data_IF_735849033510
#
_entry.id   IF_735849033510
#
_cell.length_a   1.000
_cell.length_b   1.000
_cell.length_c   1.000
_cell.angle_alpha   90.00
_cell.angle_beta   90.00
_cell.angle_gamma   90.00
#
_symmetry.space_group_name_H-M   'P 1'
#
loop_
_entity.id
_entity.type
_entity.pdbx_description
1 polymer ?
#
# COMPACT_ATOMS: atom_id res chain seq x y z
N UNK A 1 50.18 63.91 -2.72
CA UNK A 1 50.19 62.65 -2.08
C UNK A 1 48.94 61.84 -2.08
N UNK A 2 48.89 60.58 -3.32
CA UNK A 2 49.69 59.40 -2.41
C UNK A 2 48.90 58.28 -1.49
N UNK A 3 48.22 57.62 -1.23
CA UNK A 3 47.97 56.37 -1.60
C UNK A 3 46.84 55.77 -1.98
N UNK A 4 47.03 55.24 -3.17
CA UNK A 4 47.18 53.72 -2.99
C UNK A 4 47.09 52.60 -2.35
N UNK A 5 45.58 52.04 -2.59
CA UNK A 5 45.82 50.80 -2.06
C UNK A 5 45.05 49.75 -3.68
N UNK A 6 46.26 48.50 -3.80
CA UNK A 6 46.60 47.95 -4.77
C UNK A 6 45.11 47.23 -4.99
N UNK A 7 44.72 46.57 -6.40
CA UNK A 7 45.02 45.45 -7.33
C UNK A 7 44.52 44.21 -5.95
N UNK A 8 43.57 43.30 -7.57
CA UNK A 8 43.35 43.09 -8.46
C UNK A 8 42.37 41.91 -8.95
N UNK A 9 41.97 42.30 -10.10
CA UNK A 9 41.36 41.14 -11.48
C UNK A 9 42.05 39.78 -10.86
N UNK A 10 41.63 38.62 -10.75
CA UNK A 10 42.08 37.68 -10.79
C UNK A 10 40.98 36.37 -11.12
N UNK A 11 40.66 36.28 -12.07
CA UNK A 11 40.54 34.76 -13.01
C UNK A 11 39.84 33.82 -11.86
N UNK A 12 39.34 33.31 -12.92
CA UNK A 12 38.39 31.65 -13.16
C UNK A 12 39.06 30.71 -12.16
N UNK A 13 38.54 30.28 -11.37
CA UNK A 13 38.25 28.38 -11.49
C UNK A 13 36.96 28.31 -11.22
N UNK A 14 36.29 27.45 -12.45
CA UNK A 14 36.02 26.45 -12.86
C UNK A 14 36.36 25.61 -11.47
N UNK A 15 35.30 25.17 -10.30
CA UNK A 15 34.83 24.29 -9.48
C UNK A 15 33.67 23.84 -10.11
N UNK A 16 32.82 23.17 -10.75
CA UNK A 16 33.54 21.94 -11.22
C UNK A 16 33.58 20.94 -9.90
N UNK A 17 32.31 21.50 -8.95
CA UNK A 17 31.91 20.43 -8.83
C UNK A 17 30.18 19.49 -9.24
N UNK A 18 30.53 18.89 -9.83
CA UNK A 18 30.12 17.59 -10.10
C UNK A 18 29.34 17.26 -9.13
N UNK A 19 27.60 18.20 -9.29
CA UNK A 19 26.70 17.85 -8.81
C UNK A 19 26.10 16.45 -9.15
N UNK A 20 26.47 15.33 -9.15
CA UNK A 20 26.44 13.83 -9.71
C UNK A 20 25.20 13.81 -9.41
N UNK A 21 24.13 13.59 -9.96
CA UNK A 21 22.64 13.27 -10.01
C UNK A 21 21.87 12.62 -9.11
N UNK A 22 21.64 13.08 -7.87
CA UNK A 22 20.94 12.86 -7.27
C UNK A 22 19.69 13.21 -6.08
N UNK A 23 18.83 14.20 -7.02
CA UNK A 23 18.06 15.00 -6.33
C UNK A 23 16.99 14.93 -7.26
N UNK A 24 16.85 14.40 -8.36
CA UNK A 24 15.60 14.76 -9.80
C UNK A 24 15.12 13.24 -9.64
N UNK A 25 15.23 11.67 -8.77
CA UNK A 25 14.51 10.63 -8.55
C UNK A 25 13.78 10.39 -7.47
N UNK A 26 13.54 11.60 -6.60
CA UNK A 26 13.00 10.29 -5.37
C UNK A 26 11.37 10.42 -5.58
N UNK A 27 11.63 9.02 -5.98
CA UNK A 27 10.48 8.82 -6.47
C UNK A 27 9.19 8.86 -5.08
N UNK A 28 8.23 9.68 -5.91
CA UNK A 28 7.10 9.89 -4.86
C UNK A 28 6.20 9.02 -4.01
N UNK A 29 6.07 9.23 -2.99
CA UNK A 29 6.82 8.16 -2.06
C UNK A 29 4.32 8.52 -1.61
N UNK A 30 3.51 8.25 -1.54
CA UNK A 30 2.74 8.67 -1.56
C UNK A 30 1.53 7.45 -0.19
N UNK A 31 1.84 6.32 0.15
CA UNK A 31 1.96 6.12 1.45
C UNK A 31 2.64 7.09 2.74
N UNK A 32 4.09 7.61 2.61
CA UNK A 32 4.40 8.03 3.61
C UNK A 32 3.68 9.89 3.46
N UNK A 33 3.63 10.25 2.28
CA UNK A 33 3.17 11.93 2.15
C UNK A 33 1.62 11.60 3.01
N UNK A 34 0.57 10.58 3.23
CA UNK A 34 -0.05 9.90 3.51
C UNK A 34 -0.59 10.48 5.00
N UNK A 35 0.48 9.97 5.62
CA UNK A 35 0.53 10.57 6.97
C UNK A 35 0.85 11.59 7.30
N UNK A 36 1.01 12.63 6.79
CA UNK A 36 1.18 13.73 7.07
C UNK A 36 0.11 14.48 6.64
N UNK A 37 -0.79 14.22 6.04
CA UNK A 37 -2.37 14.72 5.51
C UNK A 37 -3.13 15.00 6.54
N UNK A 38 -3.38 15.81 6.51
CA UNK A 38 -4.47 16.51 8.04
C UNK A 38 -5.92 15.71 7.96
N UNK A 39 -6.36 14.84 9.22
CA UNK A 39 -7.72 14.00 9.01
C UNK A 39 -8.85 15.40 8.70
N UNK A 40 -8.75 16.17 8.91
CA UNK A 40 -10.09 17.39 8.30
C UNK A 40 -8.93 18.91 7.96
N UNK A 41 -9.93 19.92 6.52
CA UNK A 41 -9.41 21.31 6.89
C UNK A 41 -9.85 22.04 8.08
N UNK A 42 -11.23 21.43 8.45
CA UNK A 42 -11.24 22.18 10.17
C UNK A 42 -11.57 21.01 11.24
N UNK A 43 -9.99 20.56 11.48
CA UNK A 43 -10.27 19.07 12.06
C UNK A 43 -10.96 19.81 13.78
N UNK A 44 -10.89 21.15 14.16
CA UNK A 44 -11.54 21.76 15.63
C UNK A 44 -12.72 22.84 14.77
N UNK A 45 -13.13 23.13 15.68
CA UNK A 45 -14.13 24.47 15.44
C UNK A 45 -13.97 25.69 15.98
N UNK A 46 -12.41 25.52 16.15
CA UNK A 46 -11.61 26.68 17.37
C UNK A 46 -11.21 27.95 17.16
N UNK A 47 -11.03 28.70 17.78
CA UNK A 47 -10.88 30.23 16.72
C UNK A 47 -9.48 30.20 17.29
N UNK A 48 -8.86 31.41 16.27
CA UNK A 48 -9.41 31.88 15.14
C UNK A 48 -9.50 30.96 13.73
N UNK A 49 -10.32 30.85 12.88
CA UNK A 49 -10.95 30.30 11.91
C UNK A 49 -10.46 30.65 10.66
N UNK A 50 -10.17 30.47 9.60
CA UNK A 50 -9.90 30.99 8.34
C UNK A 50 -11.47 30.44 7.87
N UNK A 51 -10.96 31.45 6.52
CA UNK A 51 -13.22 31.80 5.65
C UNK A 51 -13.25 30.08 5.75
N UNK A 52 -12.66 29.21 4.88
CA UNK A 52 -13.00 28.06 4.41
C UNK A 52 -13.66 27.11 5.86
N UNK A 53 -12.58 27.44 7.13
CA UNK A 53 -13.18 26.45 8.72
C UNK A 53 -14.69 26.96 9.50
N UNK A 54 -14.64 28.88 8.68
CA UNK A 54 -15.74 29.35 9.15
C UNK A 54 -17.70 28.62 8.11
N UNK A 55 -16.70 28.50 6.70
CA UNK A 55 -17.57 27.64 6.14
C UNK A 55 -18.26 26.60 6.49
N UNK A 56 -17.33 25.61 7.00
CA UNK A 56 -17.19 24.03 7.40
C UNK A 56 -17.85 24.23 8.56
N UNK A 57 -17.21 24.79 9.86
CA UNK A 57 -18.05 24.56 11.25
C UNK A 57 -19.10 25.38 11.31
N UNK A 58 -19.82 26.13 10.88
CA UNK A 58 -21.34 26.76 10.92
C UNK A 58 -21.85 26.63 9.62
N UNK A 59 -21.78 25.66 8.90
CA UNK A 59 -23.20 25.63 8.18
C UNK A 59 -24.08 24.63 8.11
N UNK A 60 -25.12 24.93 8.68
CA UNK A 60 -26.79 24.93 8.44
C UNK A 60 -27.08 23.53 6.55
N UNK A 61 -26.68 22.48 7.34
CA UNK A 61 -27.13 21.82 6.23
C UNK A 61 -28.60 21.54 5.84
N UNK A 62 -29.16 21.73 4.83
CA UNK A 62 -30.48 21.46 4.05
C UNK A 62 -31.09 19.71 4.43
N UNK A 63 -30.21 19.04 4.23
CA UNK A 63 -30.34 17.49 4.26
C UNK A 63 -29.12 16.80 5.47
N UNK A 64 -29.27 16.11 6.39
CA UNK A 64 -28.33 15.43 7.27
C UNK A 64 -26.88 14.99 6.34
N UNK A 65 -26.70 14.11 5.37
CA UNK A 65 -26.17 14.03 4.08
C UNK A 65 -25.27 15.57 4.08
N UNK A 66 -25.37 16.50 4.44
CA UNK A 66 -24.82 17.92 3.25
C UNK A 66 -24.15 17.76 4.41
N UNK A 67 -23.61 17.53 5.83
CA UNK A 67 -22.77 17.98 6.95
C UNK A 67 -21.35 18.17 6.59
N UNK A 68 -21.16 19.30 6.49
CA UNK A 68 -19.76 19.77 6.30
C UNK A 68 -18.32 19.23 6.90
N UNK A 69 -19.02 19.05 8.02
CA UNK A 69 -17.64 18.42 8.93
C UNK A 69 -17.64 17.16 9.11
N UNK A 70 -18.60 16.00 8.32
CA UNK A 70 -18.73 14.93 8.27
C UNK A 70 -18.35 14.24 7.00
N UNK A 71 -18.39 15.69 5.82
CA UNK A 71 -17.93 15.37 5.04
C UNK A 71 -16.48 15.72 4.53
N UNK A 72 -15.91 16.83 5.33
CA UNK A 72 -14.17 17.11 5.36
C UNK A 72 -13.83 15.94 5.95
N UNK A 73 -14.48 15.44 7.05
CA UNK A 73 -13.32 14.34 7.78
C UNK A 73 -13.01 13.07 6.61
N UNK A 74 -14.58 12.88 6.11
CA UNK A 74 -14.58 11.67 5.41
C UNK A 74 -14.18 11.80 4.04
N UNK A 75 -13.83 12.91 3.63
CA UNK A 75 -13.19 13.10 2.29
C UNK A 75 -11.75 13.23 2.32
N UNK A 76 -10.67 13.60 3.83
CA UNK A 76 -9.49 13.38 3.69
C UNK A 76 -8.89 12.09 4.37
N UNK A 77 -10.06 11.25 4.40
CA UNK A 77 -9.77 10.23 5.03
C UNK A 77 -9.61 9.07 3.78
N UNK A 78 -10.93 9.46 3.36
CA UNK A 78 -10.93 8.67 1.14
C UNK A 78 -9.79 9.73 0.34
N UNK A 79 -9.12 10.35 0.85
CA UNK A 79 -7.66 11.06 -0.06
C UNK A 79 -7.04 9.81 0.59
N UNK A 80 -6.79 9.99 1.62
CA UNK A 80 -5.22 9.01 2.40
C UNK A 80 -5.28 7.78 2.32
N UNK A 81 -6.53 6.84 2.35
CA UNK A 81 -6.56 5.69 1.62
C UNK A 81 -6.35 5.25 0.34
N UNK A 82 -6.61 6.59 -0.92
CA UNK A 82 -6.44 6.43 -1.75
C UNK A 82 -4.76 7.00 -2.30
N UNK A 83 -3.99 7.85 -1.54
CA UNK A 83 -2.94 7.81 -1.52
C UNK A 83 -1.58 6.42 -1.28
N UNK A 84 -2.37 6.15 0.24
CA UNK A 84 -1.68 4.41 0.38
C UNK A 84 -2.09 3.51 -0.69
N UNK A 85 -2.85 3.34 -1.10
CA UNK A 85 -3.42 2.17 -2.53
C UNK A 85 -2.51 2.20 -3.50
N UNK A 86 -1.94 3.91 -3.87
CA UNK A 86 -1.75 4.41 -5.41
C UNK A 86 -0.05 3.44 -4.92
N UNK A 87 0.39 3.41 -3.53
CA UNK A 87 2.09 2.99 -3.92
C UNK A 87 3.05 4.56 -4.00
N UNK A 88 4.17 3.75 -4.34
CA UNK A 88 5.42 4.25 -4.61
C UNK A 88 5.66 4.21 -5.97
N UNK A 89 5.72 5.60 -6.67
CA UNK A 89 6.11 5.91 -7.58
C UNK A 89 5.69 5.77 -8.92
N UNK A 90 4.37 5.17 -8.50
CA UNK A 90 3.34 5.15 -9.42
C UNK A 90 2.98 6.43 -10.16
N UNK A 91 2.13 6.50 -11.59
CA UNK A 91 1.72 7.02 -12.37
C UNK A 91 0.32 7.54 -11.29
N UNK A 92 -0.50 7.14 -10.92
CA UNK A 92 -1.62 7.08 -10.07
C UNK A 92 -1.42 7.96 -9.27
N UNK A 93 -0.30 7.31 -8.07
CA UNK A 93 0.05 8.44 -7.10
C UNK A 93 0.69 10.15 -7.32
N UNK A 94 1.07 10.06 -8.41
CA UNK A 94 1.41 11.54 -9.18
C UNK A 94 0.13 12.16 -9.64
N UNK A 95 -0.71 11.82 -10.43
CA UNK A 95 -2.16 11.98 -10.51
C UNK A 95 -2.91 12.44 -9.44
N UNK A 96 -2.92 11.46 -8.33
CA UNK A 96 -3.39 12.08 -6.83
C UNK A 96 -3.22 13.00 -6.78
N UNK A 97 -1.89 13.62 -6.39
CA UNK A 97 -1.46 14.61 -5.73
C UNK A 97 -1.70 15.87 -6.59
N UNK A 98 -1.52 15.66 -7.90
CA UNK A 98 -1.96 17.30 -8.72
C UNK A 98 -3.46 17.37 -8.91
N UNK A 99 -4.04 16.13 -8.76
CA UNK A 99 -5.62 16.21 -8.72
C UNK A 99 -6.04 16.95 -7.30
N UNK A 100 -5.33 16.83 -6.49
CA UNK A 100 -5.41 17.28 -4.88
C UNK A 100 -5.51 18.76 -4.87
N UNK A 101 -4.29 19.14 -5.35
CA UNK A 101 -3.67 20.83 -5.56
C UNK A 101 -5.28 21.29 -6.60
N UNK A 102 -5.57 20.86 -7.29
CA UNK A 102 -6.60 21.48 -8.37
C UNK A 102 -7.88 22.14 -7.14
N UNK A 103 -8.30 20.66 -6.75
CA UNK A 103 -9.34 20.45 -5.49
C UNK A 103 -9.12 21.74 -4.36
N UNK A 104 -7.87 21.63 -3.82
CA UNK A 104 -7.75 22.79 -2.72
C UNK A 104 -7.49 23.97 -3.06
N UNK A 105 -7.18 24.26 -4.53
CA UNK A 105 -7.18 25.56 -5.17
C UNK A 105 -8.92 26.12 -5.25
N UNK A 106 -9.68 25.25 -5.84
CA UNK A 106 -10.72 25.29 -5.86
C UNK A 106 -12.03 25.75 -4.39
N UNK A 107 -11.24 24.92 -3.34
CA UNK A 107 -12.11 24.72 -2.38
C UNK A 107 -11.83 25.80 -1.74
N UNK A 108 -10.38 26.80 -1.56
CA UNK A 108 -10.13 27.80 -1.03
C UNK A 108 -10.36 29.42 -1.88
N UNK A 109 -10.87 29.04 -3.04
CA UNK A 109 -11.79 30.21 -4.00
C UNK A 109 -13.31 30.16 -3.51
N UNK A 110 -13.66 29.16 -2.98
CA UNK A 110 -15.28 29.07 -2.16
C UNK A 110 -15.10 30.18 -0.95
N UNK A 111 -14.02 30.58 -0.24
CA UNK A 111 -13.82 31.70 1.29
C UNK A 111 -14.67 30.69 2.05
N UNK A 112 -15.84 31.76 2.31
CA UNK A 112 -16.85 31.46 3.56
C UNK A 112 -18.59 31.10 3.09
N UNK A 113 -18.86 31.12 1.70
CA UNK A 113 -19.57 30.15 1.16
C UNK A 113 -19.78 29.17 1.40
N UNK A 114 -20.82 28.37 1.87
CA UNK A 114 -21.02 27.13 2.72
C UNK A 114 -21.19 25.99 1.20
N UNK A 115 -22.10 26.55 0.68
CA UNK A 115 -22.79 25.69 -0.50
C UNK A 115 -21.70 25.94 -1.36
N UNK A 116 -21.15 26.65 -1.93
CA UNK A 116 -19.59 26.35 -2.91
C UNK A 116 -18.90 25.47 -2.25
N UNK A 117 -18.74 25.57 -0.76
CA UNK A 117 -17.51 24.46 -0.14
C UNK A 117 -18.24 22.89 -0.21
N UNK A 118 -19.62 22.98 -0.42
CA UNK A 118 -20.70 21.64 -0.42
C UNK A 118 -20.44 20.97 -1.32
N UNK A 119 -20.75 21.76 -2.75
CA UNK A 119 -20.53 21.39 -3.83
C UNK A 119 -19.00 21.10 -4.57
N UNK A 120 -18.47 21.32 -3.87
CA UNK A 120 -16.52 21.31 -4.08
C UNK A 120 -16.16 19.99 -3.39
N UNK A 121 -16.52 19.83 -2.27
CA UNK A 121 -16.32 18.69 -1.95
C UNK A 121 -17.39 17.37 -2.04
N UNK A 122 -18.43 17.60 -2.18
CA UNK A 122 -19.02 16.43 -3.18
C UNK A 122 -18.62 15.88 -4.45
N UNK A 123 -18.15 17.09 -5.59
CA UNK A 123 -17.55 16.38 -6.68
C UNK A 123 -16.33 15.76 -6.24
N UNK A 124 -15.51 16.04 -5.34
CA UNK A 124 -14.42 15.72 -5.07
C UNK A 124 -14.54 14.00 -4.12
N UNK A 125 -15.62 13.99 -3.35
CA UNK A 125 -15.82 12.49 -3.01
C UNK A 125 -16.14 11.80 -3.81
N UNK A 126 -17.03 12.12 -4.89
CA UNK A 126 -17.69 11.46 -6.34
C UNK A 126 -16.41 11.08 -6.88
N UNK A 127 -15.22 12.13 -7.07
CA UNK A 127 -14.03 11.65 -7.59
C UNK A 127 -13.29 10.93 -7.18
N UNK A 128 -13.02 10.86 -5.56
CA UNK A 128 -12.01 9.65 -4.65
C UNK A 128 -12.86 8.44 -5.25
N UNK A 129 -14.00 8.07 -4.51
CA UNK A 129 -15.02 6.82 -4.78
C UNK A 129 -14.78 6.15 -6.00
N UNK A 130 -14.48 7.34 -7.47
CA UNK A 130 -14.13 6.61 -8.77
C UNK A 130 -12.74 6.21 -8.97
N UNK A 131 -11.71 6.90 -8.48
CA UNK A 131 -10.11 6.37 -8.06
C UNK A 131 -10.38 4.89 -7.20
N UNK A 132 -10.84 4.99 -6.30
CA UNK A 132 -10.99 3.86 -5.45
C UNK A 132 -11.15 2.85 -5.81
N UNK A 133 -12.32 2.63 -6.71
CA UNK A 133 -12.82 1.87 -7.61
C UNK A 133 -12.23 1.26 -8.39
N UNK A 134 -11.45 2.13 -9.54
CA UNK A 134 -10.23 1.82 -10.42
C UNK A 134 -9.07 1.28 -9.78
N UNK A 135 -8.71 1.58 -8.53
CA UNK A 135 -7.28 0.98 -7.76
C UNK A 135 -7.54 -0.28 -7.22
N UNK A 136 -8.46 -0.58 -6.77
CA UNK A 136 -9.27 -1.67 -6.85
C UNK A 136 -9.38 -2.55 -8.15
N UNK A 137 -8.21 -3.29 -8.12
CA UNK A 137 -7.58 -4.61 -8.73
C UNK A 137 -9.39 -5.25 -9.38
N UNK A 138 -9.95 -5.65 -9.75
CA UNK A 138 -11.03 -6.47 -10.29
C UNK A 138 -10.14 -7.89 -9.91
N UNK A 139 -10.07 -8.76 -8.91
CA UNK A 139 -9.92 -10.04 -8.63
C UNK A 139 -11.17 -10.96 -9.51
N UNK A 140 -11.21 -10.96 -10.73
CA UNK A 140 -12.03 -11.84 -11.63
C UNK A 140 -12.09 -13.35 -10.84
N UNK A 141 -13.01 -14.09 -10.21
CA UNK A 141 -12.80 -15.14 -9.67
C UNK A 141 -13.07 -16.19 -11.15
N UNK A 142 -12.93 -16.18 -12.53
CA UNK A 142 -12.48 -16.67 -14.00
C UNK A 142 -10.73 -16.34 -13.95
N UNK A 143 -10.24 -14.86 -13.25
CA UNK A 143 -8.77 -15.38 -13.39
C UNK A 143 -8.07 -15.94 -12.54
N UNK A 144 -8.65 -16.30 -10.97
CA UNK A 144 -8.23 -17.20 -9.99
C UNK A 144 -8.30 -18.48 -10.46
N UNK A 145 -9.26 -18.45 -10.81
CA UNK A 145 -9.79 -20.35 -11.38
C UNK A 145 -8.77 -20.75 -12.22
N UNK A 146 -8.42 -20.10 -13.64
CA UNK A 146 -7.70 -20.04 -14.79
C UNK A 146 -6.46 -20.29 -14.26
N UNK A 147 -6.36 -19.28 -13.25
CA UNK A 147 -4.42 -19.16 -12.54
C UNK A 147 -4.17 -20.29 -11.83
N UNK A 148 -5.17 -21.00 -10.83
CA UNK A 148 -5.22 -21.88 -9.91
C UNK A 148 -5.48 -22.91 -10.22
N UNK A 149 -6.46 -23.82 -11.36
CA UNK A 149 -6.47 -24.46 -11.83
C UNK A 149 -7.05 -25.62 -11.08
N UNK A 150 -6.96 -27.07 -11.16
CA UNK A 150 -7.29 -27.68 -10.61
C UNK A 150 -6.44 -28.42 -9.06
N UNK A 151 -5.51 -27.74 -8.91
CA UNK A 151 -4.26 -27.75 -7.64
C UNK A 151 -4.82 -28.34 -6.39
N UNK A 152 -4.46 -28.89 -5.80
CA UNK A 152 -4.51 -29.25 -4.70
C UNK A 152 -3.38 -29.21 -3.63
N UNK A 153 -4.00 -28.31 -2.60
CA UNK A 153 -3.24 -27.66 -1.55
C UNK A 153 -3.28 -28.33 -0.09
N UNK A 154 -2.60 -28.67 0.74
CA UNK A 154 -2.50 -28.45 2.36
C UNK A 154 -1.60 -27.66 3.07
N UNK A 155 -2.37 -26.64 3.31
CA UNK A 155 -2.01 -25.96 4.76
C UNK A 155 -1.81 -26.85 5.88
N UNK A 156 -0.33 -26.79 6.66
CA UNK A 156 0.01 -27.31 7.89
C UNK A 156 -1.22 -27.89 8.75
N UNK A 157 -1.34 -28.39 9.45
CA UNK A 157 -2.13 -29.43 10.15
C UNK A 157 -4.02 -29.42 10.18
N UNK A 158 -4.01 -29.19 8.45
CA UNK A 158 -5.00 -28.61 7.87
C UNK A 158 -5.31 -29.96 7.30
N UNK A 159 -6.86 -30.48 6.31
CA UNK A 159 -7.08 -31.59 4.99
C UNK A 159 -6.63 -30.78 4.04
N UNK A 160 -6.34 -31.52 3.02
CA UNK A 160 -5.85 -31.35 1.48
C UNK A 160 -7.53 -30.68 1.09
N UNK A 161 -7.35 -29.50 0.20
CA UNK A 161 -8.52 -29.15 -0.42
C UNK A 161 -7.75 -27.99 -1.69
N UNK A 162 -8.87 -27.78 -2.28
CA UNK A 162 -8.45 -27.05 -3.56
C UNK A 162 -7.37 -25.71 -3.44
N UNK A 163 -6.67 -25.85 -3.99
CA UNK A 163 -5.65 -24.18 -3.70
C UNK A 163 -6.59 -23.08 -4.16
N UNK A 164 -7.56 -23.10 -5.26
CA UNK A 164 -8.29 -21.54 -5.08
C UNK A 164 -9.62 -21.38 -4.42
N UNK A 165 -10.15 -22.32 -3.57
CA UNK A 165 -11.13 -22.74 -2.44
C UNK A 165 -10.17 -22.05 -1.23
N UNK A 166 -8.61 -22.34 -0.85
CA UNK A 166 -8.16 -21.69 -0.29
C UNK A 166 -7.77 -20.49 -0.14
N UNK A 167 -7.42 -19.81 -1.20
CA UNK A 167 -7.19 -18.95 -1.71
C UNK A 167 -8.90 -17.56 -1.34
N UNK A 168 -10.13 -18.35 -2.12
CA UNK A 168 -11.07 -17.41 -1.96
C UNK A 168 -11.23 -17.35 -0.54
N UNK A 169 -11.22 -18.62 0.32
CA UNK A 169 -11.52 -17.96 2.09
C UNK A 169 -10.97 -16.79 2.55
N UNK A 170 -9.78 -16.19 2.47
CA UNK A 170 -9.22 -15.18 2.68
C UNK A 170 -9.97 -13.96 2.13
N UNK A 171 -10.32 -13.91 0.69
CA UNK A 171 -10.90 -12.87 -0.03
C UNK A 171 -12.34 -12.46 -0.15
N UNK A 172 -13.00 -13.15 1.15
CA UNK A 172 -14.23 -12.96 1.62
C UNK A 172 -15.04 -11.80 1.86
N UNK A 173 -14.17 -11.09 1.92
CA UNK A 173 -14.29 -9.74 2.95
C UNK A 173 -13.96 -8.19 1.96
N UNK A 174 -14.50 -7.51 1.82
CA UNK A 174 -15.23 -6.35 0.58
C UNK A 174 -14.63 -5.16 1.75
N UNK A 175 -14.37 -3.83 1.09
CA UNK A 175 -12.89 -4.27 0.00
C UNK A 175 -12.01 -4.71 0.81
N UNK A 176 -10.98 -5.40 -0.25
CA UNK A 176 -10.22 -6.41 0.11
C UNK A 176 -8.73 -4.75 0.15
N UNK A 177 -7.86 -4.94 0.95
CA UNK A 177 -6.82 -4.27 0.76
C UNK A 177 -5.97 -3.93 -0.12
N UNK A 178 -5.05 -3.52 -0.76
CA UNK A 178 -4.40 -3.46 -1.49
C UNK A 178 -3.31 -2.63 -1.63
N UNK A 179 -2.09 -2.46 -2.55
CA UNK A 179 -1.50 -1.55 -2.49
C UNK A 179 -0.21 -1.45 -4.12
N UNK A 180 -0.10 -0.48 -5.13
CA UNK A 180 0.63 -0.24 -6.05
C UNK A 180 1.85 -0.73 -5.55
N UNK A 181 2.72 -1.69 -6.50
CA UNK A 181 4.44 -1.91 -6.36
C UNK A 181 4.46 -1.18 -7.35
N UNK A 182 6.12 -0.46 -6.82
CA UNK A 182 6.70 0.15 -8.28
C UNK A 182 6.92 -0.55 -9.36
N UNK A 183 6.92 -1.63 -9.55
CA UNK A 183 6.71 -2.46 -11.17
C UNK A 183 5.45 -2.39 -11.54
N UNK A 184 4.56 -1.27 -10.88
CA UNK A 184 2.63 -1.74 -12.05
C UNK A 184 2.32 -2.75 -11.67
N UNK A 185 2.51 -3.56 -10.47
CA UNK A 185 2.00 -4.71 -10.17
C UNK A 185 0.85 -4.05 -9.17
N UNK A 186 -0.69 -5.08 -8.52
CA UNK A 186 -0.92 -4.21 -7.53
C UNK A 186 -0.76 -5.98 -6.48
N UNK A 187 -0.43 -5.40 -5.07
CA UNK A 187 -0.42 -6.40 -4.17
C UNK A 187 -2.16 -6.51 -3.41
N UNK A 188 -2.96 -7.70 -3.24
CA UNK A 188 -3.98 -7.74 -2.76
C UNK A 188 -4.08 -8.83 -1.36
N UNK A 189 -4.30 -8.28 -0.50
CA UNK A 189 -4.43 -9.62 0.76
C UNK A 189 -5.57 -9.43 1.62
N UNK A 190 -5.91 -10.69 1.99
CA UNK A 190 -7.05 -11.09 2.95
C UNK A 190 -7.37 -11.73 4.05
N UNK A 191 -8.15 -12.02 4.52
CA UNK A 191 -8.64 -12.20 6.08
C UNK A 191 -9.32 -13.53 6.18
N UNK A 192 -9.39 -14.24 6.65
CA UNK A 192 -10.30 -15.19 7.57
C UNK A 192 -11.37 -14.31 8.04
N UNK A 193 -12.37 -15.05 7.50
CA UNK A 193 -13.83 -14.09 8.86
C UNK A 193 -13.39 -14.13 9.84
N UNK A 194 -14.10 -13.57 10.60
CA UNK A 194 -14.05 -13.32 12.07
C UNK A 194 -12.87 -14.05 12.95
N UNK A 195 -11.40 -13.58 12.49
CA UNK A 195 -10.71 -14.15 13.67
C UNK A 195 -9.02 -12.89 12.89
N UNK A 196 -9.40 -12.12 11.94
CA UNK A 196 -8.87 -10.82 11.54
C UNK A 196 -7.63 -11.37 11.32
N UNK A 197 -7.00 -12.74 10.76
CA UNK A 197 -5.88 -13.11 10.44
C UNK A 197 -5.71 -13.33 8.82
N UNK A 198 -4.59 -12.73 8.69
CA UNK A 198 -3.98 -12.99 7.34
C UNK A 198 -4.33 -14.23 6.61
N UNK A 199 -4.82 -14.27 5.59
CA UNK A 199 -5.11 -15.82 5.39
C UNK A 199 -4.25 -15.87 3.38
N UNK A 200 -4.89 -15.42 2.95
CA UNK A 200 -3.98 -14.70 1.01
C UNK A 200 -3.59 -13.72 0.69
N UNK A 201 -2.63 -13.90 0.05
CA UNK A 201 -2.74 -12.47 -1.14
C UNK A 201 -2.28 -12.77 -2.29
N UNK A 202 -2.82 -12.28 -3.41
CA UNK A 202 -2.51 -12.30 -4.74
C UNK A 202 -1.77 -11.22 -4.91
N UNK A 203 -0.95 -11.29 -6.64
CA UNK A 203 -0.55 -10.26 -7.06
C UNK A 203 -1.11 -10.42 -8.64
N UNK A 204 -2.17 -9.12 -9.12
CA UNK A 204 -2.36 -8.57 -9.88
C UNK A 204 -1.46 -7.91 -10.62
N UNK A 205 -1.17 -8.13 -12.57
CA UNK A 205 -0.49 -6.84 -13.33
C UNK A 205 -1.59 -6.02 -13.38
N UNK A 206 -1.46 -4.63 -14.00
CA UNK A 206 -2.02 -3.61 -14.87
C UNK A 206 -3.31 -3.93 -15.40
N UNK A 207 -3.42 -5.30 -16.14
CA UNK A 207 -4.55 -5.98 -16.74
C UNK A 207 -5.04 -6.91 -15.98
N UNK A 208 -5.02 -6.47 -14.90
CA UNK A 208 -5.75 -7.28 -13.75
C UNK A 208 -5.65 -9.11 -14.26
N UNK A 209 -4.18 -9.52 -14.65
CA UNK A 209 -4.06 -10.94 -14.93
C UNK A 209 -2.96 -11.55 -13.47
N UNK A 210 -3.53 -12.37 -13.06
CA UNK A 210 -3.01 -12.91 -11.75
C UNK A 210 -1.89 -13.61 -12.01
N UNK A 211 -0.55 -12.83 -11.07
CA UNK A 211 0.78 -12.92 -11.17
C UNK A 211 1.23 -14.29 -10.33
N UNK A 212 0.56 -14.19 -9.38
CA UNK A 212 1.15 -14.68 -8.10
C UNK A 212 -0.06 -15.09 -7.12
N UNK A 213 -0.49 -16.20 -6.51
CA UNK A 213 -1.28 -16.80 -5.24
C UNK A 213 -0.36 -16.77 -4.64
N UNK A 214 -0.93 -16.88 -3.26
CA UNK A 214 0.07 -16.82 -1.69
C UNK A 214 -1.42 -17.75 -1.00
N UNK A 215 -0.95 -18.38 0.28
CA UNK A 215 -1.21 -18.35 1.04
C UNK A 215 -0.31 -18.65 2.80
N UNK A 216 -1.25 -17.91 3.11
CA UNK A 216 -0.34 -17.16 4.89
C UNK A 216 -0.71 -17.89 5.75
N UNK A 217 -0.38 -18.40 6.52
CA UNK A 217 -0.73 -19.03 7.74
C UNK A 217 0.17 -18.59 8.92
N UNK A 218 -0.55 -18.14 10.25
CA UNK A 218 0.22 -17.89 11.43
C UNK A 218 0.91 -16.72 11.63
N UNK A 219 1.00 -15.81 10.71
CA UNK A 219 1.98 -14.32 10.56
C UNK A 219 1.62 -13.42 11.15
N UNK A 220 0.02 -13.13 11.18
CA UNK A 220 -0.31 -11.96 12.15
C UNK A 220 -0.01 -11.64 13.15
N UNK A 221 0.13 -10.15 13.67
CA UNK A 221 0.49 -9.76 14.66
C UNK A 221 1.63 -10.47 15.61
N UNK A 222 2.79 -11.01 15.05
CA UNK A 222 3.10 -11.77 15.38
C UNK A 222 4.33 -10.40 16.19
N UNK A 223 4.58 -9.40 16.06
CA UNK A 223 4.99 -8.41 17.22
C UNK A 223 4.27 -7.68 17.69
N UNK A 224 3.85 -7.64 18.78
CA UNK A 224 2.58 -7.11 19.33
C UNK A 224 3.25 -5.74 19.90
N UNK A 225 2.36 -4.58 19.84
CA UNK A 225 3.16 -3.36 20.62
C UNK A 225 3.94 -3.38 21.71
N UNK A 226 3.48 -4.11 22.58
CA UNK A 226 4.20 -4.19 24.29
C UNK A 226 5.06 -5.27 24.21
N UNK A 227 5.24 -5.81 23.33
CA UNK A 227 5.97 -7.42 23.05
C UNK A 227 7.84 -6.59 22.74
N UNK A 228 8.61 -7.46 22.75
CA UNK A 228 10.12 -7.50 22.17
C UNK A 228 10.52 -8.73 21.80
N UNK A 229 9.95 -9.75 21.77
CA UNK A 229 9.86 -11.17 21.40
C UNK A 229 8.65 -11.48 20.11
N UNK A 230 9.11 -11.94 19.38
CA UNK A 230 8.02 -12.89 18.46
C UNK A 230 7.28 -13.73 18.77
N UNK A 231 5.97 -13.55 18.89
CA UNK A 231 5.31 -14.93 18.78
C UNK A 231 4.88 -15.13 17.73
N UNK A 232 5.66 -15.99 16.45
CA UNK A 232 4.53 -16.59 15.73
C UNK A 232 4.09 -18.15 16.05
N UNK A 233 3.36 -18.48 14.88
CA UNK A 233 2.55 -19.72 15.38
C UNK A 233 4.12 -21.10 14.68
N UNK A 234 3.60 -22.26 15.34
CA UNK A 234 4.95 -22.93 14.68
C UNK A 234 4.84 -23.49 13.59
N UNK A 235 3.70 -23.13 12.81
CA UNK A 235 3.58 -23.18 11.10
C UNK A 235 3.85 -22.05 10.55
N UNK A 236 3.59 -21.54 11.16
CA UNK A 236 4.26 -19.62 10.60
C UNK A 236 4.94 -19.67 9.43
N UNK A 237 4.21 -19.46 8.22
CA UNK A 237 4.75 -19.66 6.86
C UNK A 237 4.36 -18.78 6.03
N UNK A 238 4.50 -18.25 4.24
CA UNK A 238 3.99 -17.74 3.71
C UNK A 238 4.05 -18.94 2.25
N UNK A 239 3.13 -19.61 1.72
CA UNK A 239 2.95 -20.28 0.13
C UNK A 239 2.83 -19.77 -0.54
N UNK A 240 3.96 -19.01 -1.46
CA UNK A 240 3.74 -18.90 -2.79
C UNK A 240 3.00 -19.95 -4.05
N UNK A 241 2.79 -19.51 -5.11
CA UNK A 241 2.28 -20.34 -6.17
C UNK A 241 2.38 -19.31 -7.24
N UNK A 242 3.12 -19.56 -8.59
CA UNK A 242 3.57 -18.80 -9.17
C UNK A 242 3.56 -19.60 -10.52
N UNK A 243 3.42 -19.38 -12.12
CA UNK A 243 3.53 -20.07 -13.35
C UNK A 243 4.52 -19.63 -14.34
N UNK A 244 4.81 -17.89 -14.09
CA UNK A 244 6.19 -17.80 -14.21
C UNK A 244 7.06 -17.48 -13.30
N UNK A 245 8.24 -18.18 -13.18
CA UNK A 245 9.23 -17.91 -11.63
C UNK A 245 9.73 -16.74 -12.22
N UNK A 246 9.47 -15.54 -13.10
CA UNK A 246 9.95 -14.24 -13.10
C UNK A 246 9.45 -13.12 -12.04
N UNK A 247 7.93 -13.79 -11.99
CA UNK A 247 7.44 -12.71 -11.20
C UNK A 247 7.49 -13.26 -9.88
N UNK A 248 7.90 -14.25 -9.21
CA UNK A 248 8.61 -14.08 -7.89
C UNK A 248 9.35 -13.12 -7.68
N UNK A 249 10.66 -13.36 -8.61
CA UNK A 249 11.77 -12.71 -8.42
C UNK A 249 11.32 -11.19 -8.41
N UNK A 250 10.29 -10.39 -9.13
CA UNK A 250 9.60 -9.38 -9.26
C UNK A 250 8.89 -8.41 -8.08
N UNK A 251 7.93 -9.82 -7.32
CA UNK A 251 7.44 -9.12 -5.97
C UNK A 251 8.10 -9.70 -4.81
N UNK A 252 9.02 -10.92 -4.56
CA UNK A 252 9.39 -11.26 -3.28
C UNK A 252 10.08 -9.86 -2.44
N UNK A 253 10.57 -8.86 -3.08
CA UNK A 253 10.92 -7.66 -2.06
C UNK A 253 9.64 -7.08 -0.97
N UNK A 254 8.07 -7.03 -1.89
CA UNK A 254 7.40 -6.76 -1.33
C UNK A 254 6.47 -7.50 -0.58
N UNK A 255 6.41 -8.88 -1.00
CA UNK A 255 6.26 -9.59 -0.27
C UNK A 255 6.69 -10.25 1.41
N UNK A 256 8.28 -9.73 1.23
CA UNK A 256 8.96 -9.95 2.43
C UNK A 256 8.61 -8.59 3.43
N UNK A 257 8.89 -7.51 2.63
CA UNK A 257 7.86 -6.15 3.41
C UNK A 257 6.69 -5.84 4.06
N UNK A 258 5.48 -6.87 3.07
CA UNK A 258 4.27 -6.82 3.56
C UNK A 258 4.33 -8.01 4.53
N UNK A 259 5.19 -8.92 4.56
CA UNK A 259 5.04 -9.98 6.09
C UNK A 259 5.87 -9.50 7.12
N UNK A 260 6.16 -8.17 7.12
CA UNK A 260 7.13 -7.69 8.27
C UNK A 260 6.10 -6.66 8.56
N UNK A 261 5.43 -6.03 7.34
CA UNK A 261 3.83 -5.48 7.85
C UNK A 261 3.09 -6.26 8.65
N UNK A 262 2.37 -7.50 8.26
CA UNK A 262 1.60 -8.52 8.65
C UNK A 262 1.98 -8.74 10.61
N UNK A 263 3.19 -8.65 10.57
CA UNK A 263 3.88 -9.18 11.64
C UNK A 263 3.83 -8.08 12.45
N UNK A 264 4.00 -6.91 12.43
CA UNK A 264 3.58 -5.40 12.95
C UNK A 264 1.84 -5.23 13.29
N UNK A 265 1.26 -5.64 12.41
CA UNK A 265 -0.36 -5.49 12.92
C UNK A 265 -1.03 -4.70 11.39
N UNK A 266 0.10 -4.24 10.82
CA UNK A 266 -0.30 -3.38 9.36
C UNK A 266 -0.57 -2.16 10.26
N UNK A 267 -0.77 -0.50 9.45
CA UNK A 267 -0.60 0.42 9.95
C UNK A 267 0.15 1.40 10.65
N UNK A 268 1.98 0.67 10.41
CA UNK A 268 2.64 1.29 11.39
C UNK A 268 3.50 2.65 10.39
N UNK A 269 3.69 3.30 11.07
CA UNK A 269 4.76 4.45 10.41
C UNK A 269 6.34 4.45 10.73
N UNK A 270 6.36 3.42 9.77
CA UNK A 270 8.07 3.20 9.58
C UNK A 270 8.90 4.30 9.62
N UNK A 271 8.94 5.47 9.08
CA UNK A 271 9.58 6.67 9.00
C UNK A 271 9.10 7.41 9.93
N UNK A 272 8.17 7.11 11.52
CA UNK A 272 8.47 7.86 12.66
C UNK A 272 8.57 6.83 13.66
N UNK A 273 7.83 7.25 14.59
CA UNK A 273 7.79 6.58 15.81
C UNK A 273 7.84 5.09 15.53
N UNK A 274 7.47 4.06 14.87
CA UNK A 274 7.87 2.98 14.71
C UNK A 274 9.09 2.56 13.75
N UNK A 275 10.05 3.49 13.87
CA UNK A 275 11.02 2.89 12.25
C UNK A 275 12.04 1.68 12.93
N UNK A 276 12.31 1.41 14.44
CA UNK A 276 12.78 0.31 14.96
C UNK A 276 12.36 -0.77 15.34
N UNK A 277 10.26 -0.38 15.26
CA UNK A 277 9.59 -1.70 15.21
C UNK A 277 9.74 -2.29 14.16
N UNK A 278 9.56 -1.59 13.20
CA UNK A 278 9.76 -1.80 11.61
C UNK A 278 11.05 -2.84 11.43
N UNK A 279 11.97 -2.50 11.74
CA UNK A 279 13.66 -2.87 11.66
C UNK A 279 13.26 -3.56 12.15
N UNK A 280 13.32 -3.95 13.47
CA UNK A 280 12.65 -5.21 14.41
C UNK A 280 12.07 -6.53 13.62
N UNK A 281 10.62 -6.23 13.18
CA UNK A 281 10.42 -6.84 12.10
C UNK A 281 10.56 -7.54 10.90
N UNK A 282 11.26 -6.81 10.41
CA UNK A 282 12.04 -7.06 9.07
C UNK A 282 13.10 -8.28 9.33
N UNK A 283 13.96 -8.12 10.71
CA UNK A 283 14.80 -9.65 11.08
C UNK A 283 14.02 -10.74 11.60
N UNK A 284 12.68 -10.82 11.52
CA UNK A 284 12.47 -11.84 12.07
C UNK A 284 11.63 -12.76 10.25
N UNK A 285 12.68 -13.85 10.77
CA UNK A 285 12.64 -14.89 9.55
C UNK A 285 10.62 -15.61 9.70
N UNK A 286 10.54 -14.95 8.26
CA UNK A 286 9.22 -15.87 8.15
C UNK A 286 9.50 -16.83 7.13
N UNK A 287 9.31 -18.34 7.18
CA UNK A 287 9.13 -19.25 6.29
C UNK A 287 8.78 -18.95 5.28
N UNK A 288 9.36 -18.22 3.50
CA UNK A 288 8.88 -18.68 2.57
C UNK A 288 8.63 -19.67 1.69
N UNK A 289 7.91 -20.34 0.71
CA UNK A 289 8.10 -21.87 0.36
C UNK A 289 6.91 -20.96 -0.91
N UNK A 290 7.95 -21.50 -2.28
CA UNK A 290 7.63 -21.01 -4.21
C UNK A 290 7.35 -22.55 -4.16
N UNK A 291 5.90 -22.47 -4.78
CA UNK A 291 6.05 -23.55 -6.10
C UNK A 291 5.43 -23.20 -7.66
N UNK A 292 6.48 -23.89 -8.32
CA UNK A 292 5.77 -23.38 -10.03
C UNK A 292 4.08 -24.51 -10.15
N UNK A 293 3.23 -23.72 -10.82
CA UNK A 293 2.16 -24.16 -10.90
C UNK A 293 2.47 -24.63 -12.09
N UNK A 294 1.75 -26.12 -13.00
CA UNK A 294 1.89 -26.16 -14.30
C UNK A 294 3.54 -27.14 -14.53
N UNK A 295 4.39 -27.72 -13.43
CA UNK A 295 5.10 -28.28 -14.58
C UNK A 295 4.78 -29.66 -14.54
N UNK A 296 5.55 -30.10 -15.53
CA UNK A 296 5.88 -31.73 -15.58
C UNK A 296 5.60 -32.42 -15.16
N UNK A 297 4.87 -33.56 -14.69
CA UNK A 297 4.27 -34.46 -13.69
C UNK A 297 5.52 -35.86 -13.46
N UNK A 298 6.37 -35.91 -12.73
CA UNK A 298 7.23 -37.33 -12.57
C UNK A 298 6.05 -37.84 -11.86
N UNK A 299 5.27 -37.35 -11.04
CA UNK A 299 4.34 -38.74 -10.37
C UNK A 299 2.86 -38.61 -10.09
N UNK A 300 2.17 -39.54 -9.97
CA UNK A 300 0.54 -39.80 -10.22
C UNK A 300 -0.05 -39.29 -8.85
N UNK A 301 -0.37 -37.82 -9.36
CA UNK A 301 -1.06 -37.22 -7.70
C UNK A 301 -1.49 -35.96 -7.97
N UNK A 302 -2.55 -35.64 -7.67
CA UNK A 302 -2.66 -33.86 -7.71
C UNK A 302 -2.89 -33.26 -6.70
N UNK A 303 -2.15 -33.38 -5.56
CA UNK A 303 -1.31 -32.81 -4.52
C UNK A 303 -0.19 -31.92 -4.87
N UNK A 304 -0.24 -30.54 -5.00
CA UNK A 304 1.01 -30.30 -5.18
C UNK A 304 2.18 -30.14 -3.96
N UNK A 305 2.09 -30.49 -3.36
CA UNK A 305 2.66 -30.29 -1.72
C UNK A 305 4.38 -31.32 -1.72
N UNK A 306 5.22 -30.12 -2.28
CA UNK A 306 6.69 -30.76 -2.01
C UNK A 306 6.73 -30.92 -3.70
N UNK A 307 5.90 -31.08 -4.57
CA UNK A 307 6.09 -31.77 -6.01
C UNK A 307 7.30 -30.69 -7.13
N UNK A 308 6.89 -29.39 -7.11
CA UNK A 308 7.83 -28.49 -8.06
C UNK A 308 8.14 -27.40 -7.02
N UNK A 309 9.25 -27.52 -6.26
CA UNK A 309 9.66 -26.46 -5.59
C UNK A 309 10.56 -25.33 -6.34
N UNK A 310 9.96 -23.95 -6.20
CA UNK A 310 11.32 -22.77 -6.63
C UNK A 310 12.41 -22.79 -5.63
N UNK A 311 13.34 -22.17 -5.92
CA UNK A 311 14.10 -21.82 -5.24
C UNK A 311 13.86 -20.41 -5.35
N UNK A 312 14.00 -19.41 -3.89
CA UNK A 312 13.72 -18.28 -3.53
C UNK A 312 14.96 -17.24 -4.45
N UNK A 313 14.34 -16.54 -5.11
CA UNK A 313 15.68 -16.08 -5.72
C UNK A 313 16.33 -14.72 -5.17
N UNK A 314 18.01 -14.56 -5.39
CA UNK A 314 18.37 -13.96 -3.87
C UNK A 314 17.73 -12.20 -5.03
N UNK A 315 16.95 -11.79 -3.85
CA UNK A 315 16.47 -10.33 -4.42
C UNK A 315 17.10 -8.92 -3.61
N UNK A 316 17.38 -8.29 -3.67
CA UNK A 316 17.67 -6.75 -3.46
C UNK A 316 16.13 -5.97 -3.24
N UNK A 317 16.10 -5.39 -2.33
CA UNK A 317 15.26 -3.95 -2.37
C UNK A 317 14.49 -3.76 -1.08
N UNK A 318 14.78 -2.24 -0.58
CA UNK A 318 14.27 -1.70 0.12
C UNK A 318 12.82 -1.02 0.50
N UNK A 319 11.87 -2.38 -0.03
CA UNK A 319 10.57 -1.95 0.79
C UNK A 319 9.78 -1.92 1.61
N UNK A 320 9.65 -0.81 2.24
CA UNK A 320 9.28 -0.68 3.69
C UNK A 320 7.79 -0.93 3.82
N UNK A 321 7.97 -1.79 5.24
CA UNK A 321 6.94 -2.54 5.79
C UNK A 321 5.97 -1.24 5.95
N UNK A 322 5.85 -0.13 6.11
CA UNK A 322 5.19 0.83 6.33
C UNK A 322 4.44 1.28 5.28
N UNK A 323 4.52 0.84 3.84
CA UNK A 323 3.71 1.31 2.70
C UNK A 323 2.54 0.09 2.84
N UNK A 324 1.93 -1.06 3.82
CA UNK A 324 1.00 -1.57 3.79
C UNK A 324 0.29 -1.37 4.93
N UNK A 325 -1.21 -0.81 4.60
CA UNK A 325 -1.64 -0.21 5.26
C UNK A 325 -2.89 -1.13 5.36
N UNK A 326 -3.98 -1.28 6.31
CA UNK A 326 -5.41 -2.06 6.73
C UNK A 326 -6.55 -0.71 6.86
#
# INVERSE_FOLDING_TARGET
MRRQIFLGIGFCAVLGVSLSADAADALLNCPVIATKIPDAFAPTCSHPQTPLQKAICHYKPKHWTDNLLLLDSSLMHGYKQALRAAGVGTPECTHLLASQKVFEKELGACGSDGDCVLETMRKRSFALRDIEEHQQAPLEAAALQRFAGGVIFQSPGQKSAPLLQRIQRGMDIYPLPHMGLPNGNTLVWGFQPHNATVQSLVVVNHQGAVQLLGAVDGIYLGLPRDKTRPELDANARITLFVRNPQALAQNLPALRAWAAASILGFNVDCGGADAARCKAAEAIPVPILAYRLGCPQEASGKALVNRCPLPLPAVSGNVSPGLFWQ
#
